data_IF_060156443277
#
_entry.id   IF_060156443277
#
_cell.length_a   1.000
_cell.length_b   1.000
_cell.length_c   1.000
_cell.angle_alpha   90.00
_cell.angle_beta   90.00
_cell.angle_gamma   90.00
#
_symmetry.space_group_name_H-M   'P 1'
#
loop_
_entity.id
_entity.type
_entity.pdbx_description
1 polymer ?
#
# COMPACT_ATOMS: atom_id res chain seq x y z
N UNK A 1 9.39 -35.20 5.36
CA UNK A 1 9.43 -36.09 4.48
C UNK A 1 8.45 -35.77 3.33
N UNK A 2 9.24 -35.02 2.65
CA UNK A 2 8.44 -34.39 1.26
C UNK A 2 7.90 -35.83 0.38
N UNK A 3 6.61 -35.70 0.30
CA UNK A 3 6.31 -36.74 -0.73
C UNK A 3 5.91 -36.06 -1.93
N UNK A 4 5.97 -36.73 -3.07
CA UNK A 4 6.00 -35.96 -4.52
C UNK A 4 4.68 -35.27 -4.76
N UNK A 5 3.81 -36.00 -4.19
CA UNK A 5 1.94 -35.66 -4.10
C UNK A 5 1.87 -34.40 -2.90
N UNK A 6 2.87 -34.62 -2.30
CA UNK A 6 2.61 -32.90 -1.16
C UNK A 6 3.52 -31.79 -2.07
N UNK A 7 4.52 -32.08 -2.43
CA UNK A 7 4.97 -30.83 -3.28
C UNK A 7 4.07 -30.46 -4.42
N UNK A 8 3.66 -31.25 -5.18
CA UNK A 8 2.69 -30.97 -6.01
C UNK A 8 0.84 -30.49 -5.90
N UNK A 9 0.88 -30.52 -5.30
CA UNK A 9 -0.36 -29.96 -3.86
C UNK A 9 0.02 -28.46 -3.36
N UNK A 10 1.47 -28.34 -2.83
CA UNK A 10 1.85 -27.31 -2.65
C UNK A 10 2.29 -26.32 -3.62
N UNK A 11 2.57 -26.76 -4.88
CA UNK A 11 3.07 -25.67 -5.74
C UNK A 11 1.61 -25.56 -6.64
N UNK A 12 0.71 -26.01 -6.89
CA UNK A 12 -0.75 -26.19 -7.17
C UNK A 12 -1.08 -25.21 -6.44
N UNK A 13 -1.23 -25.03 -5.08
CA UNK A 13 -2.20 -24.06 -4.21
C UNK A 13 -1.54 -22.88 -4.30
N UNK A 14 0.05 -22.51 -4.47
CA UNK A 14 0.82 -21.39 -4.49
C UNK A 14 0.49 -20.71 -5.79
N UNK A 15 0.41 -20.91 -6.92
CA UNK A 15 0.00 -20.88 -8.28
C UNK A 15 -1.65 -20.28 -8.27
N UNK A 16 -2.47 -20.86 -7.73
CA UNK A 16 -3.96 -20.48 -8.09
C UNK A 16 -4.17 -19.38 -6.78
N UNK A 17 -3.49 -19.67 -5.44
CA UNK A 17 -3.42 -18.62 -4.59
C UNK A 17 -2.56 -17.44 -4.84
N UNK A 18 -1.76 -17.07 -5.90
CA UNK A 18 -1.13 -15.93 -6.33
C UNK A 18 -2.46 -15.70 -7.39
N UNK A 19 -2.75 -16.36 -8.03
CA UNK A 19 -3.37 -16.07 -9.11
C UNK A 19 -5.09 -15.18 -8.76
N UNK A 20 -5.24 -15.71 -8.00
CA UNK A 20 -6.62 -15.01 -7.18
C UNK A 20 -6.00 -13.61 -6.04
N UNK A 21 -4.65 -13.56 -5.39
CA UNK A 21 -4.21 -12.26 -5.01
C UNK A 21 -4.13 -11.52 -6.22
N UNK A 22 -3.94 -11.65 -7.22
CA UNK A 22 -3.50 -10.57 -8.18
C UNK A 22 -4.98 -10.49 -9.04
N UNK A 23 -6.05 -11.75 -9.14
CA UNK A 23 -7.28 -10.62 -9.72
C UNK A 23 -8.23 -9.98 -8.27
N UNK A 24 -8.12 -10.49 -7.45
CA UNK A 24 -8.45 -9.70 -6.31
C UNK A 24 -7.74 -7.95 -5.89
N UNK A 25 -6.38 -7.89 -6.08
CA UNK A 25 -6.07 -6.37 -5.99
C UNK A 25 -5.69 -5.38 -7.27
N UNK A 26 -6.07 -6.48 -8.20
CA UNK A 26 -5.76 -5.77 -9.49
C UNK A 26 -7.62 -4.63 -9.39
N UNK A 27 -8.86 -5.18 -8.34
CA UNK A 27 -9.62 -4.46 -9.04
C UNK A 27 -9.64 -2.95 -7.27
N UNK A 28 -8.97 -3.55 -6.53
CA UNK A 28 -8.41 -2.84 -5.43
C UNK A 28 -7.69 -1.44 -5.96
N UNK A 29 -6.81 -1.86 -6.71
CA UNK A 29 -6.12 -0.46 -7.25
C UNK A 29 -6.99 0.32 -8.11
N UNK A 30 -8.06 -0.17 -9.08
CA UNK A 30 -8.77 0.53 -9.61
C UNK A 30 -9.82 1.37 -8.34
N UNK A 31 -10.32 0.86 -7.73
CA UNK A 31 -10.72 1.28 -7.17
C UNK A 31 -10.15 2.41 -5.98
N UNK A 32 -8.91 2.48 -5.72
CA UNK A 32 -8.09 3.20 -4.90
C UNK A 32 -7.81 4.47 -5.76
N UNK A 33 -7.61 4.74 -7.06
CA UNK A 33 -8.10 5.36 -7.71
C UNK A 33 -8.95 6.33 -8.34
N UNK A 34 -10.53 5.59 -7.99
CA UNK A 34 -11.42 6.50 -7.90
C UNK A 34 -11.90 6.99 -6.27
N UNK A 35 -11.70 6.35 -5.48
CA UNK A 35 -12.24 7.09 -4.13
C UNK A 35 -10.81 8.19 -3.19
N UNK A 36 -9.54 7.64 -3.55
CA UNK A 36 -8.43 8.31 -3.47
C UNK A 36 -7.81 9.28 -4.05
N UNK A 37 -8.69 9.42 -5.03
CA UNK A 37 -8.41 10.47 -6.41
C UNK A 37 -8.01 12.03 -5.75
N UNK A 38 -6.87 12.40 -5.86
CA UNK A 38 -6.36 13.84 -5.10
C UNK A 38 -5.97 13.53 -3.50
N UNK A 39 -5.99 12.46 -2.63
CA UNK A 39 -5.64 12.48 -1.11
C UNK A 39 -4.29 12.56 -1.04
N UNK A 40 -3.73 12.85 -2.05
CA UNK A 40 -2.14 13.17 -2.16
C UNK A 40 -2.10 15.17 -1.74
N UNK A 41 -3.19 15.55 -2.08
CA UNK A 41 -3.31 17.39 -1.75
C UNK A 41 -3.14 16.95 -0.68
N UNK A 42 -4.18 16.50 0.48
CA UNK A 42 -4.38 16.46 1.86
C UNK A 42 -3.12 16.16 2.48
N UNK A 43 -2.00 15.16 2.07
CA UNK A 43 -0.63 14.87 2.49
C UNK A 43 0.20 15.73 2.27
N UNK A 44 -0.19 16.60 1.46
CA UNK A 44 1.05 17.58 0.91
C UNK A 44 0.17 19.11 1.98
N UNK A 45 -0.63 18.99 2.22
CA UNK A 45 -0.88 20.32 3.05
C UNK A 45 -0.44 19.89 4.79
N UNK A 46 -0.65 18.68 5.00
CA UNK A 46 -0.43 18.19 6.02
C UNK A 46 1.03 18.51 6.16
N UNK A 47 1.95 17.59 5.30
CA UNK A 47 3.23 17.92 5.47
C UNK A 47 3.87 19.35 5.56
N UNK A 48 3.20 20.57 4.73
CA UNK A 48 3.32 21.48 4.72
C UNK A 48 3.12 22.00 6.08
N UNK A 49 2.43 21.88 6.76
CA UNK A 49 1.49 22.37 8.16
C UNK A 49 2.32 21.68 8.72
N UNK A 50 2.94 20.80 9.08
CA UNK A 50 3.89 20.33 10.21
C UNK A 50 5.61 20.82 9.52
N UNK A 51 5.77 21.39 8.50
CA UNK A 51 7.29 22.00 8.01
C UNK A 51 7.17 23.56 8.85
N UNK A 52 6.37 24.14 8.80
CA UNK A 52 5.34 25.22 9.26
C UNK A 52 5.61 25.34 10.93
N UNK A 53 5.48 24.53 11.42
CA UNK A 53 5.21 24.15 12.95
C UNK A 53 6.88 24.15 13.22
N UNK A 54 7.92 23.41 12.60
CA UNK A 54 9.32 23.75 13.14
C UNK A 54 9.80 25.08 12.58
N UNK A 55 9.33 25.70 11.44
CA UNK A 55 9.67 26.88 11.01
C UNK A 55 9.60 28.11 12.13
N UNK A 56 8.21 28.46 12.85
CA UNK A 56 8.11 28.86 13.75
C UNK A 56 8.72 28.31 14.98
N UNK A 57 8.68 27.13 15.30
CA UNK A 57 9.58 26.96 16.58
C UNK A 57 10.80 27.37 16.24
N UNK A 58 11.62 27.05 15.24
CA UNK A 58 12.95 27.44 15.03
C UNK A 58 13.00 28.99 15.08
N UNK A 59 11.90 29.89 14.45
CA UNK A 59 12.56 30.91 14.50
C UNK A 59 11.72 32.10 15.98
N UNK A 60 11.07 31.19 16.95
CA UNK A 60 10.88 31.48 18.05
C UNK A 60 11.64 31.12 19.14
N UNK A 61 12.43 30.17 18.92
CA UNK A 61 13.69 29.75 20.15
C UNK A 61 14.71 30.44 20.08
N UNK A 62 14.95 31.89 19.01
CA UNK A 62 15.63 32.52 18.97
C UNK A 62 15.27 33.53 19.53
#
# INVERSE_FOLDING_TARGET
MFTTGRIVFVLFFVVCFVAALIYSYRKDAALHRIFYKGSYRILIGFLIFIALLFAIKYLTRH
#
